data_IF_583824745704
#
_entry.id   IF_583824745704
#
_cell.length_a   1.000
_cell.length_b   1.000
_cell.length_c   1.000
_cell.angle_alpha   90.00
_cell.angle_beta   90.00
_cell.angle_gamma   90.00
#
_symmetry.space_group_name_H-M   'P 1'
#
loop_
_entity.id
_entity.type
_entity.pdbx_description
1 polymer ?
#
# COMPACT_ATOMS: atom_id res chain seq x y z
N UNK A 1 -0.77 35.90 -45.22
CA UNK A 1 -2.22 34.78 -45.24
C UNK A 1 -0.63 34.03 -44.44
N UNK A 2 -0.78 33.53 -43.12
CA UNK A 2 0.17 32.36 -42.76
C UNK A 2 -0.81 31.65 -42.55
N UNK A 3 -0.85 30.21 -42.92
CA UNK A 3 -1.40 28.80 -42.70
C UNK A 3 -1.12 28.23 -42.27
N UNK A 4 -2.48 27.59 -40.94
CA UNK A 4 -2.20 27.28 -39.73
C UNK A 4 -2.13 25.60 -39.71
N UNK A 5 -1.41 25.30 -38.50
CA UNK A 5 -0.89 23.83 -37.77
C UNK A 5 -1.96 24.04 -37.18
N UNK A 6 -2.93 22.63 -36.83
CA UNK A 6 -3.13 21.92 -35.64
C UNK A 6 -2.37 20.50 -34.62
N UNK A 7 -1.77 20.45 -34.08
CA UNK A 7 -0.79 19.89 -33.70
C UNK A 7 -2.34 18.91 -32.22
N UNK A 8 -2.62 17.73 -32.21
CA UNK A 8 -3.30 17.79 -31.47
C UNK A 8 -2.73 15.87 -31.27
N UNK A 9 -1.76 15.96 -30.15
CA UNK A 9 -1.54 14.48 -29.71
C UNK A 9 -2.05 14.33 -28.34
N UNK A 10 -3.53 13.80 -28.35
CA UNK A 10 -4.28 12.68 -27.49
C UNK A 10 -3.95 11.40 -27.77
N UNK A 11 -2.82 10.76 -26.85
CA UNK A 11 -3.06 9.45 -26.83
C UNK A 11 -4.19 8.98 -26.20
N UNK A 12 -4.93 8.35 -27.20
CA UNK A 12 -5.94 7.34 -26.77
C UNK A 12 -5.03 6.00 -25.90
N UNK A 13 -5.31 6.15 -24.00
CA UNK A 13 -4.99 4.96 -23.26
C UNK A 13 -5.41 3.86 -23.86
N UNK A 14 -4.90 2.50 -24.87
CA UNK A 14 -5.47 1.39 -25.51
C UNK A 14 -5.77 0.75 -24.33
N UNK A 15 -7.75 0.60 -24.68
CA UNK A 15 -8.23 -0.59 -24.40
C UNK A 15 -7.91 -1.93 -23.77
N UNK A 16 -7.13 -2.37 -22.43
CA UNK A 16 -7.53 -4.05 -22.17
C UNK A 16 -8.92 -4.57 -22.37
N UNK A 17 -9.24 -5.14 -23.39
CA UNK A 17 -10.14 -6.45 -23.43
C UNK A 17 -9.14 -7.45 -23.91
N UNK A 18 -9.26 -8.48 -23.84
CA UNK A 18 -9.18 -9.97 -24.03
C UNK A 18 -10.08 -10.97 -23.10
N UNK A 19 -11.85 -11.09 -23.21
CA UNK A 19 -12.31 -11.91 -23.03
C UNK A 19 -12.37 -13.06 -23.94
N UNK A 20 -11.76 -14.43 -23.44
CA UNK A 20 -12.06 -15.82 -23.27
C UNK A 20 -11.33 -16.65 -24.70
N UNK A 21 -11.41 -17.65 -24.57
CA UNK A 21 -11.11 -18.67 -25.90
C UNK A 21 -9.78 -18.92 -26.04
N UNK A 22 -9.62 -20.33 -25.95
CA UNK A 22 -10.14 -21.78 -26.27
C UNK A 22 -9.43 -22.54 -25.21
N UNK A 23 -10.20 -23.42 -24.85
CA UNK A 23 -9.81 -24.63 -24.03
C UNK A 23 -10.69 -26.03 -25.04
N UNK A 24 -9.57 -26.33 -26.40
CA UNK A 24 -10.13 -27.63 -27.30
C UNK A 24 -8.99 -28.40 -27.24
N UNK A 25 -9.13 -29.56 -26.17
CA UNK A 25 -8.72 -30.71 -26.53
C UNK A 25 -9.20 -31.53 -27.11
N UNK A 26 -8.59 -31.69 -28.26
CA UNK A 26 -9.31 -32.62 -29.63
C UNK A 26 -8.59 -33.13 -30.28
N UNK A 27 -7.37 -33.74 -30.05
CA UNK A 27 -6.88 -34.70 -30.94
C UNK A 27 -7.49 -36.29 -31.75
N UNK A 28 -7.16 -35.76 -32.79
CA UNK A 28 -7.11 -36.91 -33.73
C UNK A 28 -7.26 -36.66 -35.16
N UNK A 29 -6.46 -37.04 -36.40
CA UNK A 29 -6.79 -37.54 -37.28
C UNK A 29 -5.50 -37.05 -38.39
N UNK A 30 -4.32 -37.37 -38.54
CA UNK A 30 -3.62 -37.90 -39.44
C UNK A 30 -3.63 -37.63 -41.20
N UNK A 31 -3.01 -36.42 -41.09
CA UNK A 31 -2.81 -36.13 -42.98
C UNK A 31 -0.91 -35.75 -43.11
N UNK A 32 -0.65 -36.86 -43.18
CA UNK A 32 0.86 -36.96 -44.09
C UNK A 32 0.97 -36.20 -45.43
N UNK A 33 0.93 -34.94 -45.31
CA UNK A 33 1.30 -33.46 -46.50
C UNK A 33 2.62 -33.57 -46.54
N UNK A 34 2.95 -34.58 -47.24
CA UNK A 34 4.52 -34.29 -47.83
C UNK A 34 4.39 -33.38 -49.14
N UNK A 35 4.99 -32.39 -48.70
CA UNK A 35 4.73 -31.38 -49.43
C UNK A 35 5.14 -30.28 -49.74
N UNK A 36 6.73 -29.87 -49.87
CA UNK A 36 7.40 -28.36 -49.90
C UNK A 36 6.93 -27.17 -49.43
N UNK A 37 7.24 -27.04 -48.27
CA UNK A 37 7.30 -25.78 -47.40
C UNK A 37 8.67 -25.32 -47.50
N UNK A 38 9.10 -23.96 -47.90
CA UNK A 38 10.66 -23.44 -48.07
C UNK A 38 10.39 -23.36 -46.33
N UNK A 39 12.09 -23.24 -46.05
CA UNK A 39 12.66 -23.48 -44.89
C UNK A 39 12.36 -21.78 -44.13
N UNK A 40 11.34 -21.82 -43.50
CA UNK A 40 10.70 -20.47 -43.00
C UNK A 40 11.71 -20.46 -41.67
N UNK A 41 13.04 -19.45 -42.06
CA UNK A 41 13.41 -18.68 -41.35
C UNK A 41 13.28 -17.91 -39.88
N UNK A 42 12.21 -18.12 -39.50
CA UNK A 42 11.62 -17.45 -38.55
C UNK A 42 11.41 -18.50 -37.10
N UNK A 43 12.62 -19.58 -37.28
CA UNK A 43 12.77 -19.92 -35.82
C UNK A 43 14.09 -19.03 -35.37
N UNK A 44 14.81 -18.32 -35.64
CA UNK A 44 15.90 -16.89 -35.00
C UNK A 44 15.28 -16.58 -33.69
N UNK A 45 14.45 -15.78 -34.00
CA UNK A 45 13.31 -15.35 -32.65
C UNK A 45 13.08 -16.04 -31.50
N UNK A 46 13.32 -17.55 -31.70
CA UNK A 46 12.67 -18.55 -30.51
C UNK A 46 14.06 -18.20 -29.66
N UNK A 47 15.30 -18.38 -29.73
CA UNK A 47 15.91 -18.57 -28.76
C UNK A 47 16.50 -16.94 -27.95
N UNK A 48 15.68 -16.03 -27.52
CA UNK A 48 15.73 -14.70 -26.88
C UNK A 48 14.79 -14.26 -25.30
N UNK A 49 14.09 -15.65 -25.90
CA UNK A 49 13.02 -15.56 -24.34
C UNK A 49 13.40 -16.25 -23.54
N UNK A 50 14.79 -16.26 -22.71
CA UNK A 50 14.55 -16.37 -21.21
C UNK A 50 13.19 -16.48 -20.71
N UNK A 51 12.98 -17.03 -19.87
CA UNK A 51 11.96 -16.86 -18.96
C UNK A 51 12.15 -16.02 -18.55
N UNK A 52 11.06 -14.81 -17.71
CA UNK A 52 11.69 -13.66 -17.07
C UNK A 52 11.57 -14.92 -15.99
N UNK A 53 12.98 -14.74 -15.52
CA UNK A 53 13.59 -14.76 -14.04
C UNK A 53 12.48 -13.91 -12.92
N UNK A 54 11.82 -14.76 -12.78
CA UNK A 54 10.18 -14.21 -11.75
C UNK A 54 11.88 -14.30 -10.83
N UNK A 55 12.43 -12.79 -10.40
CA UNK A 55 13.19 -12.56 -9.06
C UNK A 55 12.30 -12.82 -7.82
N UNK A 56 12.54 -14.62 -7.24
CA UNK A 56 11.94 -15.01 -6.37
C UNK A 56 11.81 -14.13 -5.04
N UNK A 57 12.84 -13.02 -5.27
CA UNK A 57 13.65 -12.12 -3.98
C UNK A 57 12.07 -11.22 -4.11
N UNK A 58 11.17 -11.25 -5.22
CA UNK A 58 10.20 -9.80 -5.04
C UNK A 58 8.78 -10.80 -5.45
N UNK A 59 8.60 -11.61 -4.62
CA UNK A 59 7.35 -12.08 -3.90
C UNK A 59 6.58 -11.79 -2.51
N UNK A 60 6.02 -11.03 -2.54
CA UNK A 60 5.50 -10.42 -1.18
C UNK A 60 5.00 -11.52 -0.42
N UNK A 61 5.63 -12.09 0.81
CA UNK A 61 5.10 -13.06 1.77
C UNK A 61 3.34 -12.87 1.90
N UNK A 62 2.15 -13.34 1.81
CA UNK A 62 1.44 -13.35 1.78
C UNK A 62 0.89 -13.24 3.51
N UNK A 63 1.42 -13.58 4.06
CA UNK A 63 1.46 -13.95 6.07
C UNK A 63 1.66 -11.88 6.00
N UNK A 64 2.87 -11.49 5.63
CA UNK A 64 3.38 -10.53 6.04
C UNK A 64 2.69 -9.45 5.31
N UNK A 65 2.02 -9.64 4.36
CA UNK A 65 1.06 -8.50 3.74
C UNK A 65 -0.40 -8.25 5.06
N UNK A 66 -0.81 -9.10 5.49
CA UNK A 66 -1.40 -9.55 6.34
C UNK A 66 -0.81 -9.19 7.70
N UNK A 67 -0.17 -9.63 8.52
CA UNK A 67 0.68 -9.42 9.62
C UNK A 67 0.90 -8.39 9.97
N UNK A 68 1.68 -7.56 9.04
CA UNK A 68 2.63 -6.27 9.33
C UNK A 68 1.49 -5.27 9.14
N UNK A 69 0.39 -5.00 8.72
CA UNK A 69 -0.36 -3.79 8.81
C UNK A 69 -0.76 -3.97 10.32
N UNK A 70 -1.59 -4.98 10.69
CA UNK A 70 -1.83 -5.42 12.03
C UNK A 70 -0.81 -5.20 13.49
N UNK A 71 0.04 -6.12 13.21
CA UNK A 71 1.10 -4.98 13.95
C UNK A 71 1.45 -4.13 14.21
N UNK A 72 1.46 -3.23 13.03
CA UNK A 72 2.11 -1.81 12.74
C UNK A 72 1.17 -0.61 13.76
N UNK A 73 -0.47 -0.98 13.75
CA UNK A 73 -1.34 -0.47 14.01
C UNK A 73 -1.43 -1.18 15.81
N UNK A 74 -0.82 -2.32 15.99
CA UNK A 74 -0.78 -2.37 17.52
C UNK A 74 -0.06 -1.98 18.28
N UNK A 75 1.29 -1.64 17.72
CA UNK A 75 2.61 -1.07 17.85
C UNK A 75 1.79 0.45 18.16
N UNK A 76 1.41 1.14 17.13
CA UNK A 76 0.48 3.08 16.89
C UNK A 76 0.22 2.46 18.07
N UNK A 77 -0.89 1.87 19.03
CA UNK A 77 -1.75 1.97 19.73
C UNK A 77 -1.06 1.69 20.96
N UNK A 78 -0.20 0.56 21.30
CA UNK A 78 0.79 0.67 22.23
C UNK A 78 1.92 2.05 22.97
N UNK A 79 2.01 2.43 21.85
CA UNK A 79 2.48 3.66 21.78
C UNK A 79 1.89 4.90 22.64
N UNK A 80 1.10 5.06 21.81
CA UNK A 80 -0.19 5.91 22.55
C UNK A 80 -0.75 5.57 23.85
N UNK A 81 -1.08 4.39 24.39
CA UNK A 81 -1.50 3.93 25.81
C UNK A 81 -0.35 4.19 26.61
N UNK A 82 1.17 3.91 25.90
CA UNK A 82 2.28 4.09 26.93
C UNK A 82 2.80 5.80 26.88
N UNK A 83 2.85 6.63 25.71
CA UNK A 83 2.90 8.32 25.96
C UNK A 83 1.87 8.78 26.69
N UNK A 84 0.34 8.25 26.62
CA UNK A 84 -0.43 9.02 27.12
C UNK A 84 -0.51 8.47 29.12
N UNK A 85 -0.05 7.58 29.51
CA UNK A 85 -0.19 6.67 30.87
C UNK A 85 1.36 8.11 31.67
N UNK A 86 2.06 8.68 30.44
CA UNK A 86 2.95 9.43 30.48
C UNK A 86 2.69 11.25 30.61
N UNK A 87 1.87 11.48 30.17
CA UNK A 87 1.42 12.51 29.83
C UNK A 87 2.49 13.38 28.73
N UNK A 88 2.86 12.29 28.12
CA UNK A 88 4.44 12.69 27.44
C UNK A 88 3.37 13.26 25.64
N UNK A 89 2.47 14.32 25.48
CA UNK A 89 2.36 15.18 24.29
C UNK A 89 3.48 14.89 23.16
N UNK A 90 4.44 15.74 23.36
CA UNK A 90 5.33 15.86 21.93
C UNK A 90 5.74 14.38 21.37
N UNK A 91 5.76 13.54 22.25
CA UNK A 91 6.17 12.07 21.77
C UNK A 91 5.16 11.52 20.74
N UNK A 92 3.90 11.43 21.46
CA UNK A 92 2.52 10.85 20.88
C UNK A 92 2.27 11.59 19.31
N UNK A 93 2.86 12.66 19.05
CA UNK A 93 3.36 13.39 17.73
C UNK A 93 4.16 12.87 17.14
N UNK A 94 5.52 12.48 17.45
CA UNK A 94 6.75 12.41 17.17
C UNK A 94 6.52 10.65 15.93
N UNK A 95 6.54 10.21 16.80
CA UNK A 95 6.15 8.89 16.31
C UNK A 95 5.67 8.05 14.94
N UNK A 96 4.26 8.75 14.98
CA UNK A 96 3.16 8.29 14.08
C UNK A 96 3.96 8.82 12.64
N UNK A 97 4.54 10.38 13.24
CA UNK A 97 5.12 11.12 11.91
C UNK A 97 6.35 10.78 11.00
N UNK A 98 7.07 9.86 12.22
CA UNK A 98 8.24 9.76 11.25
C UNK A 98 7.79 8.17 10.84
N UNK A 99 6.83 7.26 11.45
CA UNK A 99 6.34 6.10 10.82
C UNK A 99 5.94 6.59 9.18
N UNK A 100 4.93 7.79 9.35
CA UNK A 100 4.46 8.20 8.33
C UNK A 100 5.41 8.63 7.16
N UNK A 101 6.99 9.23 7.52
CA UNK A 101 7.64 9.71 6.37
C UNK A 101 8.78 8.25 5.85
N UNK A 102 8.64 7.17 6.82
CA UNK A 102 9.14 6.06 6.70
C UNK A 102 8.46 5.16 5.29
N UNK A 103 7.40 5.01 5.83
CA UNK A 103 6.46 4.94 4.61
C UNK A 103 6.09 5.70 3.88
N UNK A 104 6.17 6.81 3.77
CA UNK A 104 5.77 7.75 2.33
C UNK A 104 7.53 7.45 1.84
N UNK A 105 8.18 6.89 1.90
CA UNK A 105 10.00 7.38 1.58
C UNK A 105 9.96 6.00 1.14
N UNK A 106 9.47 4.92 1.53
CA UNK A 106 9.43 3.55 1.53
C UNK A 106 8.30 3.26 -0.33
N UNK A 107 7.37 3.91 -0.04
CA UNK A 107 6.37 3.99 -1.29
C UNK A 107 7.32 4.50 -2.31
N UNK A 108 7.39 5.76 -2.54
CA UNK A 108 8.22 6.51 -3.20
C UNK A 108 9.34 5.66 -3.61
N UNK A 109 10.10 4.92 -3.21
CA UNK A 109 11.80 4.06 -3.92
C UNK A 109 10.87 3.17 -4.28
N UNK A 110 9.69 2.54 -4.34
CA UNK A 110 9.62 1.24 -4.73
C UNK A 110 8.93 1.51 -5.95
N UNK A 111 7.37 2.68 -6.01
CA UNK A 111 7.01 3.11 -7.02
C UNK A 111 7.79 3.79 -7.90
N UNK A 112 9.20 4.05 -7.77
CA UNK A 112 9.98 4.72 -8.74
C UNK A 112 10.86 3.10 -9.51
N UNK A 113 10.96 2.02 -9.18
CA UNK A 113 11.21 0.62 -9.10
C UNK A 113 10.33 -0.05 -9.83
N UNK A 114 8.59 0.32 -10.05
CA UNK A 114 7.24 -0.69 -10.71
C UNK A 114 6.95 -1.53 -9.99
N UNK A 115 7.33 -1.51 -8.84
CA UNK A 115 6.84 -2.83 -8.09
C UNK A 115 5.85 -2.63 -7.59
N UNK A 116 4.13 -3.00 -8.32
CA UNK A 116 2.99 -2.88 -7.66
C UNK A 116 2.71 -3.28 -6.51
N UNK A 117 3.12 -4.35 -6.08
CA UNK A 117 2.95 -5.11 -5.13
C UNK A 117 3.47 -4.28 -3.65
N UNK A 118 4.59 -4.35 -3.66
CA UNK A 118 5.20 -3.88 -2.61
C UNK A 118 4.22 -1.89 -2.60
N UNK A 119 3.88 -1.69 -3.46
CA UNK A 119 3.53 -0.15 -3.20
C UNK A 119 2.28 -0.46 -2.39
N UNK A 120 1.10 -1.41 -2.83
CA UNK A 120 -0.05 -1.77 -2.69
C UNK A 120 0.27 -1.81 -0.99
N UNK A 121 1.33 -2.88 -0.79
CA UNK A 121 1.85 -2.85 1.17
C UNK A 121 2.28 -1.39 1.94
N UNK A 122 2.82 -0.82 1.27
CA UNK A 122 3.14 0.33 1.71
C UNK A 122 1.80 1.60 2.27
N UNK A 123 0.70 1.48 1.17
CA UNK A 123 -0.76 1.78 1.10
C UNK A 123 -1.39 1.25 2.18
N UNK A 124 -1.20 -0.07 2.40
CA UNK A 124 -1.91 -0.56 3.75
C UNK A 124 -1.71 -0.61 5.15
N UNK A 125 0.08 -0.14 5.10
CA UNK A 125 0.97 0.57 6.48
C UNK A 125 0.47 1.69 6.60
N UNK A 126 -0.22 2.70 5.89
CA UNK A 126 0.02 4.40 6.02
C UNK A 126 -1.39 4.19 6.14
N UNK A 127 -2.04 3.05 5.69
CA UNK A 127 -3.97 3.44 6.18
C UNK A 127 -3.91 3.17 7.58
N UNK A 128 -2.94 2.19 8.11
CA UNK A 128 -3.03 1.43 9.32
C UNK A 128 -2.61 2.35 10.16
N UNK A 129 -1.43 3.47 10.08
CA UNK A 129 -1.24 4.28 10.95
C UNK A 129 -1.79 5.57 10.59
N UNK A 130 -2.85 5.88 9.90
CA UNK A 130 -3.52 6.84 10.35
C UNK A 130 -4.71 6.66 10.64
N UNK A 131 -5.59 5.22 10.68
CA UNK A 131 -6.66 5.12 11.65
C UNK A 131 -6.07 4.80 12.95
N UNK A 132 -4.67 4.08 13.62
CA UNK A 132 -3.97 4.35 14.62
C UNK A 132 -3.66 5.50 15.34
N UNK A 133 -3.57 6.52 14.72
CA UNK A 133 -3.36 7.61 14.80
C UNK A 133 -4.61 8.21 15.53
N UNK A 134 -5.83 8.37 14.50
CA UNK A 134 -6.92 8.68 14.83
C UNK A 134 -7.95 8.13 16.43
N UNK A 135 -7.46 6.74 16.13
CA UNK A 135 -8.22 6.44 17.41
C UNK A 135 -7.34 6.67 18.82
N UNK A 136 -6.23 6.54 18.74
CA UNK A 136 -5.06 7.06 19.77
C UNK A 136 -5.46 8.42 20.08
N UNK A 137 -5.87 9.00 19.37
CA UNK A 137 -6.27 11.04 19.53
C UNK A 137 -7.54 10.63 19.92
N UNK A 138 -8.46 9.87 19.80
CA UNK A 138 -9.92 10.09 20.29
C UNK A 138 -9.62 9.68 21.60
N UNK A 139 -8.86 8.19 21.92
CA UNK A 139 -9.15 8.21 23.15
C UNK A 139 -7.96 8.94 24.53
N UNK A 140 -7.25 9.85 23.84
CA UNK A 140 -6.63 10.77 24.23
C UNK A 140 -7.32 12.17 24.76
N UNK A 141 -7.94 12.32 24.01
CA UNK A 141 -9.60 13.58 23.78
C UNK A 141 -10.11 13.18 25.06
N UNK A 142 -10.93 12.19 25.30
CA UNK A 142 -11.72 11.39 26.10
C UNK A 142 -10.93 11.23 27.27
N UNK A 143 -10.05 10.67 27.40
CA UNK A 143 -8.94 10.87 28.76
C UNK A 143 -9.05 12.08 29.47
N UNK A 144 -8.69 13.21 28.72
CA UNK A 144 -8.59 14.60 29.14
C UNK A 144 -10.29 15.10 29.39
N UNK A 145 -10.55 14.76 28.95
CA UNK A 145 -12.59 15.48 28.95
C UNK A 145 -12.69 14.99 30.20
N UNK A 146 -12.08 13.54 30.84
CA UNK A 146 -12.54 12.83 31.78
C UNK A 146 -11.54 13.23 33.15
N UNK A 147 -10.25 13.63 32.94
CA UNK A 147 -9.26 14.47 34.09
C UNK A 147 -10.37 15.62 34.16
N UNK A 148 -10.56 16.53 32.96
CA UNK A 148 -11.26 17.80 33.33
C UNK A 148 -12.08 17.98 34.17
N UNK A 149 -13.20 16.98 33.89
CA UNK A 149 -14.20 16.68 35.20
C UNK A 149 -14.05 16.44 36.26
N UNK A 150 -12.98 15.41 36.47
CA UNK A 150 -12.76 14.85 37.90
C UNK A 150 -11.91 16.28 38.47
N UNK A 151 -10.89 17.00 37.85
CA UNK A 151 -10.27 18.71 38.41
C UNK A 151 -11.69 19.53 38.81
N UNK A 152 -12.48 19.88 38.10
CA UNK A 152 -13.56 20.57 38.25
C UNK A 152 -14.29 20.26 39.77
N UNK A 153 -14.68 18.80 39.56
CA UNK A 153 -15.46 17.70 41.23
C UNK A 153 -13.72 18.02 42.37
N UNK A 154 -12.96 17.79 41.70
CA UNK A 154 -12.08 18.05 43.30
C UNK A 154 -11.97 19.46 43.50
N UNK A 155 -12.21 20.59 42.56
CA UNK A 155 -12.33 21.62 43.56
C UNK A 155 -13.73 22.22 44.17
N UNK A 156 -14.94 21.28 44.28
CA UNK A 156 -15.66 21.50 45.19
C UNK A 156 -15.36 21.05 47.03
N UNK A 157 -14.37 20.51 46.99
CA UNK A 157 -14.25 19.73 48.28
C UNK A 157 -12.82 20.12 48.61
N UNK A 158 -12.30 21.31 47.87
CA UNK A 158 -10.54 21.94 48.68
C UNK A 158 -11.52 23.14 48.69
N UNK A 159 -12.64 23.65 49.24
CA UNK A 159 -13.43 24.67 50.23
C UNK A 159 -13.09 24.71 51.46
N UNK A 160 -11.81 24.59 52.15
CA UNK A 160 -11.82 24.96 53.63
C UNK A 160 -12.12 25.51 54.04
N UNK A 161 -13.19 24.88 55.10
CA UNK A 161 -13.75 26.58 56.06
C UNK A 161 -13.23 27.49 56.24
N UNK A 162 -13.53 28.79 56.13
CA UNK A 162 -12.82 29.92 56.55
C UNK A 162 -14.00 30.41 57.68
N UNK A 163 -13.17 29.77 58.41
CA UNK A 163 -13.93 30.65 60.01
C UNK A 163 -13.53 31.99 60.09
#
# INVERSE_FOLDING_TARGET
MAEKEPGPGVMYRGARYNLGQEGQYGSMGGYDIEGTRPPSDKSLLRGAMKPPEYDEASQVNMCELVLLPWFLLALVMLCYLIAGANGQIAVLWIMPSVLLLIITYYIGTKYSLGDSDEVVLGFLLMMAVIIGTGVGLFGNFTSLQELHRINQGASYFNVLPSE
#
